data_IF_643272141822
#
_entry.id   IF_643272141822
#
_cell.length_a   1.000
_cell.length_b   1.000
_cell.length_c   1.000
_cell.angle_alpha   90.00
_cell.angle_beta   90.00
_cell.angle_gamma   90.00
#
_symmetry.space_group_name_H-M   'P 1'
#
loop_
_entity.id
_entity.type
_entity.pdbx_description
1 polymer ?
#
# COMPACT_ATOMS: atom_id res chain seq x y z
N UNK A 1 -7.79 5.27 -19.13
CA UNK A 1 -7.13 6.12 -17.78
C UNK A 1 -6.15 6.19 -17.37
N UNK A 2 -5.72 7.45 -17.18
CA UNK A 2 -4.24 7.84 -17.01
C UNK A 2 -3.89 8.33 -15.86
N UNK A 3 -2.76 8.11 -15.03
CA UNK A 3 -2.18 8.51 -13.59
C UNK A 3 -0.73 8.87 -14.34
N UNK A 4 -0.46 10.07 -14.36
CA UNK A 4 0.52 10.71 -14.21
C UNK A 4 1.70 11.43 -13.30
N UNK A 5 2.82 10.43 -13.32
CA UNK A 5 4.21 11.26 -11.73
C UNK A 5 4.85 11.92 -12.58
N UNK A 6 5.80 12.56 -11.97
CA UNK A 6 7.16 12.91 -12.04
C UNK A 6 8.35 12.79 -10.93
N UNK A 7 9.22 13.03 -11.53
CA UNK A 7 10.53 12.85 -10.32
C UNK A 7 11.41 13.96 -11.29
N UNK A 8 12.36 14.19 -9.99
CA UNK A 8 13.74 14.83 -10.25
C UNK A 8 14.83 14.16 -9.17
N UNK A 9 16.42 14.19 -9.45
CA UNK A 9 17.03 13.45 -8.38
C UNK A 9 18.13 14.15 -9.06
N UNK A 10 19.10 15.11 -7.79
CA UNK A 10 20.35 15.09 -8.05
C UNK A 10 21.22 13.50 -8.58
N UNK A 11 22.81 14.02 -8.53
CA UNK A 11 23.74 12.50 -8.27
C UNK A 11 23.81 11.97 -6.86
N UNK A 12 24.02 10.67 -6.47
CA UNK A 12 24.80 10.74 -6.04
C UNK A 12 23.90 9.30 -4.78
N UNK A 13 24.06 8.03 -4.48
CA UNK A 13 23.48 7.41 -3.57
C UNK A 13 22.57 7.96 -2.28
N UNK A 14 23.19 9.06 -1.44
CA UNK A 14 23.09 9.61 -0.35
C UNK A 14 22.17 10.81 -0.53
N UNK A 15 21.57 11.25 -1.65
CA UNK A 15 20.93 12.66 -1.78
C UNK A 15 19.56 11.88 -2.18
N UNK A 16 18.76 12.34 -1.38
CA UNK A 16 17.13 12.21 -1.50
C UNK A 16 16.57 12.99 -3.24
N UNK A 17 15.93 12.07 -3.42
CA UNK A 17 14.93 12.83 -4.64
C UNK A 17 13.11 13.38 -4.53
N UNK A 18 12.70 14.06 -5.39
CA UNK A 18 11.39 14.37 -5.47
C UNK A 18 10.82 13.55 -6.53
N UNK A 19 9.47 13.04 -5.70
CA UNK A 19 8.45 12.99 -6.78
C UNK A 19 6.81 13.44 -6.47
N UNK A 20 6.24 13.94 -7.45
CA UNK A 20 5.11 14.51 -7.53
C UNK A 20 3.92 13.90 -8.65
N UNK A 21 2.47 13.82 -7.85
CA UNK A 21 1.30 14.38 -9.32
C UNK A 21 0.97 15.35 -9.57
N UNK A 22 0.29 15.31 -10.62
CA UNK A 22 -0.55 16.73 -11.00
C UNK A 22 -1.34 17.28 -9.32
N UNK A 23 -0.75 18.69 -9.43
CA UNK A 23 -1.75 19.40 -8.53
C UNK A 23 -1.36 18.96 -6.93
N UNK A 24 -0.30 17.98 -6.43
CA UNK A 24 -0.35 17.56 -5.49
C UNK A 24 1.07 18.29 -4.79
N UNK A 25 1.09 18.43 -3.80
CA UNK A 25 2.70 18.35 -3.02
C UNK A 25 3.39 17.85 -3.58
N UNK A 26 4.69 17.92 -3.32
CA UNK A 26 5.83 16.67 -4.06
C UNK A 26 6.06 15.93 -2.40
N UNK A 27 6.52 14.49 -2.62
CA UNK A 27 6.71 14.10 -1.64
C UNK A 27 8.62 13.59 -2.04
N UNK A 28 9.07 13.68 -0.61
CA UNK A 28 10.51 13.33 -0.52
C UNK A 28 10.87 11.64 -0.83
N UNK A 29 12.20 11.14 -1.42
CA UNK A 29 11.85 9.63 -1.54
C UNK A 29 13.78 9.36 -1.42
N UNK A 30 14.20 8.46 -0.63
CA UNK A 30 15.74 8.24 -0.42
C UNK A 30 15.84 6.37 -0.60
N UNK A 31 17.16 6.01 -0.94
CA UNK A 31 17.63 5.28 -0.98
C UNK A 31 17.68 4.73 0.88
N UNK A 32 16.78 3.70 1.21
CA UNK A 32 16.89 2.80 2.53
C UNK A 32 18.60 2.86 2.78
N UNK A 33 18.83 2.56 4.15
CA UNK A 33 19.87 1.94 5.03
C UNK A 33 20.40 0.55 4.22
N UNK A 34 19.14 0.08 3.92
CA UNK A 34 19.59 -1.42 3.60
C UNK A 34 20.26 -1.93 2.43
N UNK A 35 20.07 -0.68 1.52
CA UNK A 35 20.87 -0.41 0.40
C UNK A 35 21.59 0.99 0.05
N UNK A 36 22.22 0.95 1.47
CA UNK A 36 23.27 1.79 1.83
C UNK A 36 22.91 3.17 1.73
N UNK A 37 21.50 3.76 1.12
CA UNK A 37 21.13 5.26 1.43
C UNK A 37 21.04 5.97 2.79
N UNK A 38 20.75 6.79 2.60
CA UNK A 38 20.75 8.02 4.07
C UNK A 38 19.63 6.86 4.73
N UNK A 39 18.38 6.69 4.40
CA UNK A 39 17.10 6.77 5.00
C UNK A 39 16.17 8.26 5.06
N UNK A 40 15.46 8.14 6.06
CA UNK A 40 14.36 9.44 6.63
C UNK A 40 13.96 9.75 5.37
N UNK A 41 13.36 9.31 4.83
CA UNK A 41 12.43 9.39 3.43
C UNK A 41 11.74 8.47 3.16
N UNK A 42 10.70 8.40 2.34
CA UNK A 42 10.21 7.03 1.77
C UNK A 42 11.45 6.11 1.12
N UNK A 43 10.75 5.00 1.16
CA UNK A 43 12.01 4.17 0.00
C UNK A 43 10.63 4.04 -1.42
N UNK A 44 10.98 3.15 -2.42
CA UNK A 44 10.78 2.44 -3.41
C UNK A 44 9.22 1.62 -2.95
N UNK A 45 10.06 0.59 -1.92
CA UNK A 45 9.51 -0.39 -1.26
C UNK A 45 8.28 0.19 -0.18
N UNK A 46 8.43 1.45 0.48
CA UNK A 46 7.68 1.93 1.38
C UNK A 46 6.05 2.53 0.13
N UNK A 47 6.51 3.02 -0.93
CA UNK A 47 5.77 3.75 -1.81
C UNK A 47 4.77 2.32 -2.13
N UNK A 48 4.90 1.13 -2.58
CA UNK A 48 4.25 0.04 -3.44
C UNK A 48 3.84 -0.34 -1.77
N UNK A 49 3.98 -0.36 -0.92
CA UNK A 49 3.43 -0.74 0.43
C UNK A 49 2.02 -0.06 0.74
N UNK A 50 2.45 1.46 0.73
CA UNK A 50 1.37 2.56 0.80
C UNK A 50 0.38 2.26 -0.11
N UNK A 51 0.89 2.31 -1.24
CA UNK A 51 -0.07 2.04 -2.72
C UNK A 51 -1.06 0.98 -2.85
N UNK A 52 -0.89 0.07 -1.98
CA UNK A 52 -1.39 -1.82 -1.87
C UNK A 52 -2.53 -1.36 -0.43
N UNK A 53 -1.93 -0.66 0.60
CA UNK A 53 -2.59 -0.13 1.89
C UNK A 53 -3.78 1.17 0.79
N UNK A 54 -3.45 1.68 1.02
CA UNK A 54 -4.37 2.83 0.19
C UNK A 54 -5.13 2.33 -0.68
N UNK A 55 -4.86 1.81 -1.72
CA UNK A 55 -5.91 1.06 -2.47
C UNK A 55 -6.94 0.19 -2.01
N UNK A 56 -6.93 -0.85 -0.68
CA UNK A 56 -7.74 -1.50 -0.35
C UNK A 56 -8.67 -0.59 0.64
N UNK A 57 -8.48 0.20 1.25
CA UNK A 57 -8.99 0.79 2.08
C UNK A 57 -10.25 1.65 1.42
N UNK A 58 -9.18 2.21 -0.04
CA UNK A 58 -10.55 2.99 -0.92
C UNK A 58 -11.60 1.58 -1.63
N UNK A 59 -11.10 0.81 -1.78
CA UNK A 59 -12.10 -0.16 -1.72
C UNK A 59 -12.72 -0.34 -1.20
N UNK A 60 -12.77 -0.63 -0.10
CA UNK A 60 -13.82 -1.15 1.65
C UNK A 60 -14.51 0.28 1.52
N UNK A 61 -14.13 1.66 1.39
CA UNK A 61 -14.83 2.81 1.08
C UNK A 61 -16.06 2.85 0.65
N UNK A 62 -15.69 2.40 -0.98
CA UNK A 62 -16.26 2.63 -1.85
C UNK A 62 -17.23 1.49 -1.82
N UNK A 63 -17.04 0.40 -1.18
CA UNK A 63 -18.56 -0.75 -1.33
C UNK A 63 -19.36 -0.65 0.02
N UNK A 64 -18.61 0.34 1.19
CA UNK A 64 -19.14 0.29 2.33
C UNK A 64 -20.25 1.48 2.12
N UNK A 65 -19.96 2.18 0.88
CA UNK A 65 -20.89 3.09 0.90
C UNK A 65 -22.24 2.80 -0.33
N UNK A 66 -22.05 1.76 -1.36
CA UNK A 66 -22.82 1.43 -1.81
C UNK A 66 -23.20 0.19 -1.07
N UNK A 67 -23.52 -0.02 0.00
CA UNK A 67 -24.16 -1.05 1.03
C UNK A 67 -24.40 -0.24 1.77
N UNK A 68 -24.72 1.11 1.72
CA UNK A 68 -24.80 2.01 3.25
C UNK A 68 -24.41 1.40 4.62
N UNK A 69 -23.47 0.51 4.67
CA UNK A 69 -22.57 0.45 5.78
C UNK A 69 -22.10 1.91 6.55
N UNK A 70 -22.07 1.66 7.41
CA UNK A 70 -21.28 2.86 8.43
C UNK A 70 -20.37 2.53 9.16
N UNK A 71 -19.09 2.75 9.84
CA UNK A 71 -17.97 2.51 10.94
C UNK A 71 -17.54 3.69 11.22
N UNK A 72 -16.83 3.52 12.43
CA UNK A 72 -16.20 4.69 12.86
C UNK A 72 -14.68 5.16 12.56
N UNK A 73 -13.90 3.90 11.65
CA UNK A 73 -13.02 4.06 11.05
C UNK A 73 -12.43 2.86 10.55
N UNK A 74 -11.41 2.74 9.80
CA UNK A 74 -10.82 1.52 9.18
C UNK A 74 -9.53 2.18 9.46
N UNK A 75 -8.46 1.31 9.64
CA UNK A 75 -7.17 1.15 10.02
C UNK A 75 -6.53 0.38 8.86
N UNK A 76 -5.47 0.17 8.87
CA UNK A 76 -4.54 -0.76 8.47
C UNK A 76 -3.26 -0.48 8.00
N UNK A 77 -1.70 -1.82 8.28
CA UNK A 77 -0.74 -1.86 8.48
C UNK A 77 -0.22 -2.79 7.11
N UNK A 78 0.72 -2.86 6.42
CA UNK A 78 1.56 -3.23 5.27
C UNK A 78 2.93 -3.94 5.74
N UNK A 79 3.17 -4.69 5.39
CA UNK A 79 4.76 -5.24 5.76
C UNK A 79 4.88 -5.57 4.24
N UNK A 80 6.13 -4.99 3.51
CA UNK A 80 6.98 -5.54 2.17
C UNK A 80 8.29 -5.82 2.67
N UNK A 81 8.01 -7.67 2.15
CA UNK A 81 9.09 -8.35 1.99
C UNK A 81 10.40 -8.05 1.08
N UNK A 82 11.53 -7.97 1.14
CA UNK A 82 12.31 -7.77 0.31
C UNK A 82 13.32 -9.28 0.53
N UNK A 83 13.67 -10.08 -0.44
CA UNK A 83 14.45 -11.17 -0.19
C UNK A 83 15.80 -11.29 -1.22
N UNK A 84 16.43 -12.42 -1.15
CA UNK A 84 17.16 -12.94 -2.17
C UNK A 84 16.79 -14.27 -2.68
N UNK A 85 15.62 -14.60 -3.24
CA UNK A 85 15.73 -16.34 -3.48
C UNK A 85 16.96 -16.98 -4.31
N UNK A 86 17.11 -18.18 -4.01
CA UNK A 86 18.49 -18.81 -4.16
C UNK A 86 18.74 -18.67 -5.98
N UNK A 87 19.61 -17.95 -6.20
CA UNK A 87 19.72 -18.10 -7.99
C UNK A 87 19.53 -16.93 -8.76
N UNK A 88 18.31 -15.98 -7.88
CA UNK A 88 17.78 -14.93 -8.56
C UNK A 88 18.30 -13.47 -7.70
N UNK A 89 18.06 -12.22 -8.64
CA UNK A 89 18.28 -11.04 -7.87
C UNK A 89 17.38 -10.86 -6.77
N UNK A 90 18.07 -9.79 -5.87
CA UNK A 90 17.15 -9.17 -4.75
C UNK A 90 15.79 -8.36 -5.62
N UNK A 91 14.62 -8.99 -5.06
CA UNK A 91 13.02 -8.78 -5.05
C UNK A 91 12.32 -8.50 -4.11
N UNK A 92 11.30 -8.12 -4.12
CA UNK A 92 9.64 -7.98 -3.25
C UNK A 92 9.10 -9.73 -3.49
N UNK A 93 9.55 -10.08 -2.18
CA UNK A 93 8.93 -11.09 -2.46
C UNK A 93 7.10 -11.95 -1.81
N UNK A 94 6.89 -10.98 -1.27
CA UNK A 94 5.65 -10.99 -0.25
C UNK A 94 5.26 -9.02 0.14
N UNK A 95 3.81 -9.33 0.21
CA UNK A 95 3.67 -8.10 0.79
C UNK A 95 2.28 -8.61 1.94
N UNK A 96 2.37 -8.66 2.83
CA UNK A 96 1.26 -8.64 4.06
C UNK A 96 0.48 -7.77 4.60
N UNK A 97 -0.37 -7.83 4.77
CA UNK A 97 -1.70 -6.43 4.60
C UNK A 97 -2.64 -7.21 5.84
N UNK A 98 -2.60 -5.62 7.05
CA UNK A 98 -3.61 -5.49 8.06
C UNK A 98 -4.79 -4.81 7.65
N UNK A 99 -6.04 -5.28 7.65
CA UNK A 99 -7.28 -4.08 8.04
C UNK A 99 -8.23 -4.64 8.95
N UNK A 100 -8.47 -3.46 9.94
CA UNK A 100 -9.58 -3.72 11.20
C UNK A 100 -10.53 -2.55 10.81
N UNK A 101 -11.62 -2.74 10.78
CA UNK A 101 -12.94 -1.98 10.68
C UNK A 101 -13.60 -2.02 11.93
N UNK A 102 -13.35 -0.65 12.45
CA UNK A 102 -13.80 -0.28 13.70
C UNK A 102 -15.52 0.26 13.74
N UNK A 103 -16.50 -0.33 14.97
CA UNK A 103 -16.95 -0.48 15.00
C UNK A 103 -18.25 -0.12 14.03
N UNK A 104 -18.54 -1.03 12.72
CA UNK A 104 -19.65 -1.14 11.92
C UNK A 104 -20.61 -1.17 12.68
N UNK A 105 -22.09 -0.89 11.50
CA UNK A 105 -23.52 -0.74 11.61
C UNK A 105 -23.95 -2.06 11.69
N UNK A 106 -23.16 -2.99 10.71
CA UNK A 106 -23.47 -4.35 10.47
C UNK A 106 -22.12 -5.09 10.27
N UNK A 107 -22.19 -5.96 11.43
CA UNK A 107 -20.81 -6.58 11.60
C UNK A 107 -20.29 -7.89 10.80
N UNK A 108 -21.09 -8.58 10.51
CA UNK A 108 -21.17 -9.83 9.18
C UNK A 108 -21.20 -9.08 7.89
N UNK A 109 -21.80 -7.97 7.13
CA UNK A 109 -22.01 -7.30 6.42
C UNK A 109 -20.45 -6.38 5.94
N UNK A 110 -19.64 -6.31 7.10
CA UNK A 110 -18.37 -5.65 7.03
C UNK A 110 -17.67 -6.44 6.71
N UNK A 111 -17.64 -8.09 7.19
CA UNK A 111 -16.38 -8.68 7.25
C UNK A 111 -16.91 -9.25 5.72
N UNK A 112 -18.02 -9.40 5.07
CA UNK A 112 -18.51 -9.45 3.77
C UNK A 112 -17.46 -8.97 2.69
N UNK A 113 -17.57 -7.98 3.17
CA UNK A 113 -16.75 -6.41 2.06
C UNK A 113 -15.64 -6.54 2.32
N UNK A 114 -15.21 -7.01 3.55
CA UNK A 114 -13.46 -6.76 3.34
C UNK A 114 -13.04 -8.32 2.97
N UNK A 115 -13.68 -9.23 2.32
CA UNK A 115 -13.75 -10.35 1.76
C UNK A 115 -13.40 -9.93 0.34
N UNK A 116 -14.58 -9.16 -0.25
CA UNK A 116 -14.67 -8.30 -1.52
C UNK A 116 -14.26 -7.92 -2.12
N UNK A 117 -13.40 -6.63 -0.97
CA UNK A 117 -12.06 -5.97 -1.08
C UNK A 117 -11.16 -6.45 -1.35
N UNK A 118 -10.26 -7.72 -0.63
CA UNK A 118 -9.56 -8.21 -1.38
C UNK A 118 -9.59 -9.09 -2.75
N UNK A 119 -10.74 -9.20 -3.55
CA UNK A 119 -10.93 -9.93 -4.54
C UNK A 119 -10.79 -8.51 -5.67
N UNK A 120 -11.14 -7.50 -5.23
CA UNK A 120 -11.46 -6.26 -6.35
C UNK A 120 -10.26 -5.11 -6.13
N UNK A 121 -9.46 -5.03 -5.24
CA UNK A 121 -8.66 -4.25 -5.28
C UNK A 121 -7.36 -4.24 -6.43
N UNK A 122 -7.74 -3.17 -6.79
CA UNK A 122 -6.77 -2.67 -8.30
C UNK A 122 -5.24 -2.60 -8.34
N UNK A 123 -4.72 -2.48 -7.14
CA UNK A 123 -3.13 -2.35 -7.12
C UNK A 123 -2.60 -3.83 -7.05
N UNK A 124 -3.24 -4.48 -5.94
CA UNK A 124 -2.84 -5.77 -5.12
C UNK A 124 -3.09 -6.71 -6.00
N UNK A 125 -4.38 -6.86 -7.09
CA UNK A 125 -4.78 -7.53 -7.71
C UNK A 125 -4.22 -7.81 -9.18
N UNK A 126 -2.99 -6.35 -9.26
CA UNK A 126 -1.95 -5.99 -10.66
C UNK A 126 -0.49 -6.88 -9.94
N UNK A 127 0.01 -7.08 -8.63
CA UNK A 127 1.08 -7.69 -8.59
C UNK A 127 0.96 -8.99 -8.19
N UNK A 128 2.32 -9.49 -8.71
CA UNK A 128 2.23 -11.20 -8.78
C UNK A 128 3.55 -11.58 -7.60
N UNK A 129 3.50 -10.89 -6.46
CA UNK A 129 3.98 -11.55 -5.18
C UNK A 129 3.15 -12.04 -4.32
N UNK A 130 3.42 -13.06 -3.70
CA UNK A 130 2.53 -13.72 -2.49
C UNK A 130 1.63 -12.37 -1.53
N UNK A 131 0.88 -12.53 -1.53
CA UNK A 131 -0.09 -11.54 -0.82
C UNK A 131 -0.53 -12.15 0.26
N UNK A 132 -0.40 -11.84 1.75
CA UNK A 132 -0.95 -12.31 2.26
C UNK A 132 -1.79 -11.16 3.69
N UNK A 133 -3.22 -11.98 3.78
CA UNK A 133 -4.00 -10.56 4.20
C UNK A 133 -4.50 -11.13 5.42
N UNK A 134 -4.46 -10.45 6.77
CA UNK A 134 -5.32 -10.41 8.02
C UNK A 134 -6.04 -9.28 8.38
N UNK A 135 -7.62 -9.58 7.60
CA UNK A 135 -8.63 -8.82 7.89
C UNK A 135 -9.49 -9.05 9.02
N UNK A 136 -10.02 -8.07 9.68
CA UNK A 136 -10.82 -8.32 10.73
C UNK A 136 -11.69 -7.44 10.80
N UNK A 137 -12.89 -7.29 11.88
CA UNK A 137 -13.51 -6.27 12.23
C UNK A 137 -13.43 -6.26 13.91
N UNK A 138 -13.15 -5.19 14.21
CA UNK A 138 -13.07 -4.92 15.83
C UNK A 138 -14.38 -4.26 16.31
#
# INVERSE_FOLDING_TARGET
MHFEAEGESPSGIQTPWSLKTKDLDPIVCAIPPEFRGPGGAYSPEDLLGLAALSCLMATFKVYSAMASLTYEKIMGSVTVTVDRPKGMPVKITQIQISLRVKDPSQREKAQQLLEETKKSCLVTNSLAIEKVYDFAVE
#
